data_IF_496174600679
#
_entry.id   IF_496174600679
#
_cell.length_a   1.000
_cell.length_b   1.000
_cell.length_c   1.000
_cell.angle_alpha   90.00
_cell.angle_beta   90.00
_cell.angle_gamma   90.00
#
_symmetry.space_group_name_H-M   'P 1'
#
loop_
_entity.id
_entity.type
_entity.pdbx_description
1 polymer ?
#
# COMPACT_ATOMS: atom_id res chain seq x y z
N UNK A 1 -18.40 8.13 -14.64
CA UNK A 1 -18.46 9.29 -13.69
C UNK A 1 -18.43 10.76 -14.54
N UNK A 2 -19.73 11.68 -14.63
CA UNK A 2 -19.73 12.76 -15.32
C UNK A 2 -19.85 13.97 -14.34
N UNK A 3 -19.80 14.99 -15.34
CA UNK A 3 -19.72 16.39 -15.04
C UNK A 3 -18.20 17.16 -14.46
N UNK A 4 -18.36 17.99 -13.81
CA UNK A 4 -17.18 19.11 -13.74
C UNK A 4 -16.03 18.15 -13.02
N UNK A 5 -16.16 17.65 -12.07
CA UNK A 5 -15.02 16.61 -11.73
C UNK A 5 -14.55 15.07 -12.41
N UNK A 6 -15.52 15.17 -13.41
CA UNK A 6 -14.74 13.76 -13.91
C UNK A 6 -13.48 13.98 -14.29
N UNK A 7 -12.71 15.07 -14.84
CA UNK A 7 -11.40 15.27 -15.12
C UNK A 7 -10.41 14.94 -14.24
N UNK A 8 -10.56 15.43 -12.96
CA UNK A 8 -9.82 14.97 -12.10
C UNK A 8 -10.10 13.33 -11.31
N UNK A 9 -10.47 12.27 -11.89
CA UNK A 9 -10.40 11.21 -11.34
C UNK A 9 -10.10 10.25 -12.47
N UNK A 10 -9.43 9.14 -11.95
CA UNK A 10 -9.32 8.25 -12.56
C UNK A 10 -10.32 7.04 -13.31
N UNK A 11 -11.61 7.52 -12.34
CA UNK A 11 -12.89 6.63 -12.50
C UNK A 11 -13.85 7.07 -13.61
N UNK A 12 -13.63 8.15 -14.31
CA UNK A 12 -14.26 8.77 -15.41
C UNK A 12 -14.06 7.99 -16.65
N UNK A 13 -12.50 6.96 -16.62
CA UNK A 13 -12.51 6.44 -18.17
C UNK A 13 -12.89 5.05 -17.86
N UNK A 14 -13.39 4.22 -16.87
CA UNK A 14 -13.36 3.14 -16.13
C UNK A 14 -14.49 3.00 -15.99
N UNK A 15 -14.92 1.47 -16.58
CA UNK A 15 -16.60 1.34 -16.60
C UNK A 15 -16.43 1.11 -14.79
N UNK A 16 -17.36 1.64 -14.21
CA UNK A 16 -17.84 1.13 -12.59
C UNK A 16 -19.42 0.40 -12.25
N UNK A 17 -19.28 0.14 -11.80
CA UNK A 17 -20.11 -0.58 -10.56
C UNK A 17 -20.13 0.27 -9.04
N UNK A 18 -21.56 0.72 -9.37
CA UNK A 18 -21.75 1.23 -7.71
C UNK A 18 -22.62 0.49 -7.00
N UNK A 19 -21.95 0.24 -5.53
CA UNK A 19 -22.77 -0.34 -4.69
C UNK A 19 -22.97 0.49 -3.60
N UNK A 20 -24.63 0.80 -3.50
CA UNK A 20 -25.40 1.59 -2.20
C UNK A 20 -25.72 0.97 -1.36
N UNK A 21 -25.79 0.64 -0.26
CA UNK A 21 -25.86 -0.22 1.10
C UNK A 21 -26.62 0.66 2.35
N UNK A 22 -27.94 0.32 2.59
CA UNK A 22 -28.29 1.33 3.94
C UNK A 22 -28.06 -0.04 5.09
N UNK A 23 -27.34 0.53 6.17
CA UNK A 23 -26.99 -0.56 7.30
C UNK A 23 -28.27 -1.10 8.19
N UNK A 24 -28.06 -1.53 8.43
CA UNK A 24 -29.01 -2.17 9.56
C UNK A 24 -28.71 -1.09 10.96
N UNK A 25 -29.93 -0.83 11.45
CA UNK A 25 -29.49 0.33 12.69
C UNK A 25 -28.54 -0.51 14.17
N UNK A 26 -28.59 -1.48 14.08
CA UNK A 26 -28.11 -1.99 15.26
C UNK A 26 -26.27 -2.72 14.90
N UNK A 27 -25.82 -1.79 13.79
CA UNK A 27 -24.74 -2.12 13.85
C UNK A 27 -23.11 -0.97 14.06
N UNK A 28 -22.49 -1.43 15.05
CA UNK A 28 -21.39 -0.28 15.29
C UNK A 28 -20.93 0.00 14.09
N UNK A 29 -20.19 0.73 14.05
CA UNK A 29 -19.23 2.27 12.72
C UNK A 29 -18.42 0.77 11.79
N UNK A 30 -17.71 -0.20 13.08
CA UNK A 30 -16.54 -0.83 12.57
C UNK A 30 -16.98 -2.19 12.20
N UNK A 31 -18.31 -2.76 12.54
CA UNK A 31 -18.91 -3.78 11.49
C UNK A 31 -19.54 -3.05 10.30
N UNK A 32 -20.28 -1.80 10.28
CA UNK A 32 -20.45 -1.52 9.13
C UNK A 32 -19.66 -1.29 8.11
N UNK A 33 -18.34 -0.62 8.50
CA UNK A 33 -17.55 -0.74 7.34
C UNK A 33 -16.94 -2.25 6.94
N UNK A 34 -16.91 -3.23 7.97
CA UNK A 34 -16.81 -4.52 7.60
C UNK A 34 -17.44 -4.85 6.43
N UNK A 35 -19.10 -5.03 6.91
CA UNK A 35 -19.55 -5.56 5.58
C UNK A 35 -19.49 -4.82 4.51
N UNK A 36 -19.38 -3.20 4.45
CA UNK A 36 -19.41 -2.65 3.03
C UNK A 36 -18.47 -3.85 2.24
N UNK A 37 -16.84 -3.66 3.11
CA UNK A 37 -15.59 -3.75 2.53
C UNK A 37 -16.03 -5.12 1.75
N UNK A 38 -16.26 -6.15 2.72
CA UNK A 38 -16.90 -7.20 2.36
C UNK A 38 -17.70 -7.66 1.30
N UNK A 39 -18.79 -6.69 1.18
CA UNK A 39 -19.37 -6.95 0.19
C UNK A 39 -19.18 -6.21 -1.44
N UNK A 40 -18.07 -5.17 -1.05
CA UNK A 40 -16.99 -4.88 -2.31
C UNK A 40 -16.33 -5.67 -2.59
N UNK A 41 -15.48 -6.60 -2.08
CA UNK A 41 -14.47 -7.62 -2.69
C UNK A 41 -15.56 -8.69 -2.97
N UNK A 42 -16.21 -9.32 -2.42
CA UNK A 42 -17.13 -10.81 -3.07
C UNK A 42 -18.18 -10.04 -4.35
N UNK A 43 -18.48 -8.49 -4.98
CA UNK A 43 -18.74 -8.08 -6.25
C UNK A 43 -17.58 -8.31 -7.27
N UNK A 44 -16.38 -7.83 -6.39
CA UNK A 44 -14.86 -7.72 -7.50
C UNK A 44 -14.72 -9.24 -7.77
N UNK A 45 -14.88 -9.88 -7.23
CA UNK A 45 -14.52 -11.54 -7.09
C UNK A 45 -15.58 -12.20 -8.11
N UNK A 46 -16.68 -11.75 -7.69
CA UNK A 46 -18.07 -12.15 -9.07
C UNK A 46 -17.55 -11.71 -10.00
N UNK A 47 -17.24 -10.06 -10.13
CA UNK A 47 -16.94 -9.49 -11.79
C UNK A 47 -16.13 -10.03 -12.02
N UNK A 48 -14.89 -10.46 -11.57
CA UNK A 48 -13.65 -11.17 -11.84
C UNK A 48 -13.97 -12.54 -12.57
N UNK A 49 -14.43 -13.05 -12.06
CA UNK A 49 -14.97 -14.79 -12.46
C UNK A 49 -15.38 -14.54 -13.79
N UNK A 50 -16.11 -13.63 -13.97
CA UNK A 50 -17.23 -13.68 -15.11
C UNK A 50 -15.97 -13.36 -16.84
N UNK A 51 -14.87 -13.18 -16.47
CA UNK A 51 -13.96 -12.76 -17.45
C UNK A 51 -12.65 -13.22 -17.07
N UNK A 52 -12.33 -14.51 -16.48
CA UNK A 52 -11.85 -15.32 -16.45
C UNK A 52 -10.82 -16.32 -17.21
N UNK A 53 -11.98 -16.82 -18.21
CA UNK A 53 -11.66 -17.70 -19.35
C UNK A 53 -11.77 -16.62 -20.89
N UNK A 54 -11.49 -15.15 -20.61
CA UNK A 54 -11.79 -14.71 -21.57
C UNK A 54 -10.27 -14.44 -21.83
N UNK A 55 -9.99 -14.04 -23.33
CA UNK A 55 -8.37 -14.24 -24.20
C UNK A 55 -8.04 -12.85 -23.40
N UNK A 56 -7.12 -12.52 -22.75
CA UNK A 56 -6.17 -11.05 -22.54
C UNK A 56 -5.85 -10.42 -24.01
N UNK A 57 -5.68 -9.00 -23.83
CA UNK A 57 -5.09 -8.29 -24.95
C UNK A 57 -3.51 -7.82 -24.72
N UNK A 58 -3.33 -8.04 -23.51
CA UNK A 58 -2.24 -7.61 -23.25
C UNK A 58 -1.81 -8.17 -21.62
N UNK A 59 -0.79 -8.32 -21.62
CA UNK A 59 -0.01 -9.03 -20.51
C UNK A 59 1.16 -8.92 -20.54
N UNK A 60 1.21 -8.06 -19.05
CA UNK A 60 2.63 -7.45 -18.43
C UNK A 60 3.48 -8.80 -17.06
N UNK A 61 4.45 -8.64 -17.60
CA UNK A 61 5.12 -9.49 -16.55
C UNK A 61 6.04 -8.68 -15.65
N UNK A 62 6.09 -9.42 -13.89
CA UNK A 62 6.60 -7.91 -13.32
C UNK A 62 7.55 -9.38 -12.47
N UNK A 63 9.02 -9.23 -12.94
CA UNK A 63 9.72 -10.59 -11.87
C UNK A 63 11.02 -9.81 -11.60
N UNK A 64 11.39 -10.24 -10.36
CA UNK A 64 12.45 -10.01 -9.51
C UNK A 64 13.42 -11.02 -10.14
N UNK A 65 14.24 -10.83 -11.23
CA UNK A 65 15.38 -11.90 -11.74
C UNK A 65 16.52 -12.21 -10.65
N UNK A 66 17.48 -12.59 -10.81
CA UNK A 66 18.71 -12.89 -9.75
C UNK A 66 19.23 -11.63 -9.70
N UNK A 67 19.60 -11.57 -8.39
CA UNK A 67 20.37 -10.17 -7.68
C UNK A 67 21.72 -10.01 -8.39
N UNK A 68 21.28 -8.76 -9.04
CA UNK A 68 23.30 -7.89 -9.45
C UNK A 68 23.89 -7.36 -8.25
N UNK A 69 25.40 -7.97 -7.75
CA UNK A 69 25.72 -7.47 -6.36
C UNK A 69 26.45 -6.29 -7.25
N UNK A 70 26.43 -5.91 -8.93
CA UNK A 70 26.94 -4.62 -8.86
C UNK A 70 26.44 -3.33 -8.99
N UNK A 71 25.19 -3.50 -8.76
CA UNK A 71 23.82 -2.41 -8.79
C UNK A 71 23.63 -2.08 -7.10
N UNK A 72 23.22 -0.80 -6.81
CA UNK A 72 22.91 -0.53 -5.53
C UNK A 72 21.27 -1.42 -5.42
N UNK A 73 21.32 -1.84 -4.05
CA UNK A 73 20.36 -2.21 -3.09
C UNK A 73 19.28 -1.24 -3.00
N UNK A 74 17.87 -1.57 -3.65
CA UNK A 74 17.12 -0.46 -3.44
C UNK A 74 15.62 -1.19 -2.62
N UNK A 75 15.05 -0.56 -1.88
CA UNK A 75 13.85 -1.24 -1.00
C UNK A 75 12.72 -0.67 -1.06
N UNK A 76 11.93 -0.73 -1.03
CA UNK A 76 10.79 0.09 -0.83
C UNK A 76 9.78 0.07 0.54
N UNK A 77 9.58 1.18 1.26
CA UNK A 77 9.11 1.10 2.54
C UNK A 77 7.49 1.90 2.13
N UNK A 78 6.53 1.16 2.90
CA UNK A 78 5.15 1.47 2.41
C UNK A 78 4.36 1.45 3.67
N UNK A 79 4.27 3.19 3.75
CA UNK A 79 3.50 3.29 4.88
C UNK A 79 2.16 3.55 5.08
N UNK A 80 1.32 2.30 5.72
CA UNK A 80 -0.26 2.54 5.22
C UNK A 80 -1.09 3.22 6.34
N UNK A 81 -1.81 4.15 6.25
CA UNK A 81 -2.83 4.30 7.47
C UNK A 81 -3.39 3.13 8.37
N UNK A 82 -3.33 3.59 9.89
CA UNK A 82 -3.75 2.94 11.18
C UNK A 82 -4.20 3.40 12.07
N UNK A 83 -4.51 4.68 11.75
CA UNK A 83 -5.05 5.46 13.03
C UNK A 83 -6.51 5.66 13.44
N UNK A 84 -7.26 4.45 13.11
CA UNK A 84 -8.26 4.15 13.72
C UNK A 84 -9.35 4.94 13.09
N UNK A 85 -10.56 4.89 13.70
CA UNK A 85 -11.86 5.63 12.70
C UNK A 85 -12.39 5.06 11.01
N UNK A 86 -11.81 4.41 10.86
CA UNK A 86 -11.96 3.73 9.75
C UNK A 86 -11.25 4.30 8.43
N UNK A 87 -10.20 4.53 9.08
CA UNK A 87 -9.03 5.19 8.26
C UNK A 87 -8.01 4.00 7.68
N UNK A 88 -8.01 2.63 8.55
CA UNK A 88 -7.40 1.88 8.29
C UNK A 88 -7.35 1.04 7.48
N UNK A 89 -6.31 0.49 6.60
CA UNK A 89 -6.17 -0.68 5.76
C UNK A 89 -5.94 -2.13 6.41
N UNK A 90 -6.00 -2.46 5.07
CA UNK A 90 -5.79 -4.17 5.64
C UNK A 90 -4.63 -5.05 4.66
N UNK A 91 -4.21 -5.82 5.49
CA UNK A 91 -3.37 -6.73 5.17
C UNK A 91 -3.26 -7.67 4.72
N UNK A 92 -3.82 -8.71 3.97
CA UNK A 92 -4.51 -10.09 4.23
C UNK A 92 -5.90 -10.22 4.60
N UNK A 93 -6.32 -9.08 4.67
CA UNK A 93 -8.11 -9.51 5.64
C UNK A 93 -7.50 -8.95 7.07
N UNK A 94 -6.53 -8.27 7.51
CA UNK A 94 -6.08 -8.09 9.30
C UNK A 94 -6.03 -6.77 8.97
N UNK A 95 -6.62 -6.33 9.75
CA UNK A 95 -6.63 -4.46 10.09
C UNK A 95 -4.70 -4.11 10.64
N UNK A 96 -4.09 -3.36 9.36
CA UNK A 96 -2.72 -3.12 9.81
C UNK A 96 -2.06 -2.74 11.18
N UNK A 97 -3.49 -2.33 11.70
CA UNK A 97 -2.43 -1.20 12.90
C UNK A 97 -1.99 -3.32 13.93
N UNK A 98 -2.34 -4.30 13.47
CA UNK A 98 -1.76 -5.08 14.65
C UNK A 98 -0.61 -5.88 13.67
N UNK A 99 -0.72 -5.39 12.68
CA UNK A 99 0.44 -5.91 11.88
C UNK A 99 2.00 -5.12 11.91
N UNK A 100 2.83 -5.73 12.27
CA UNK A 100 4.58 -5.37 12.46
C UNK A 100 4.81 -4.80 11.12
N UNK A 101 5.99 -3.98 11.08
CA UNK A 101 6.85 -3.80 9.85
C UNK A 101 7.06 -5.23 9.08
N UNK A 102 6.98 -5.74 7.67
CA UNK A 102 7.03 -6.96 7.47
C UNK A 102 7.53 -6.84 5.95
N UNK A 103 8.27 -7.74 5.35
CA UNK A 103 8.40 -7.77 3.88
C UNK A 103 7.34 -8.42 2.74
N UNK A 104 6.84 -7.73 2.00
CA UNK A 104 6.27 -8.43 1.00
C UNK A 104 7.25 -8.15 -0.29
N UNK A 105 6.78 -9.52 -1.47
CA UNK A 105 7.08 -9.33 -2.56
C UNK A 105 6.48 -8.60 -3.02
N UNK A 106 6.75 -7.71 -4.18
CA UNK A 106 6.05 -6.38 -4.58
C UNK A 106 5.16 -6.93 -5.45
N UNK A 107 4.98 -8.32 -6.25
CA UNK A 107 3.44 -8.87 -6.47
C UNK A 107 2.50 -9.02 -5.82
N UNK A 108 2.90 -9.46 -4.30
CA UNK A 108 1.58 -9.39 -3.20
C UNK A 108 1.21 -8.22 -3.00
N UNK A 109 1.44 -6.90 -3.41
CA UNK A 109 0.52 -5.83 -3.40
C UNK A 109 -0.02 -5.54 -4.90
N UNK A 110 0.89 -5.87 -5.67
CA UNK A 110 -0.04 -5.46 -7.02
C UNK A 110 -1.50 -6.92 -7.48
N UNK A 111 -1.37 -7.53 -6.56
CA UNK A 111 -2.00 -8.50 -6.02
C UNK A 111 -3.09 -8.54 -5.39
N UNK A 112 -3.09 -7.26 -4.39
CA UNK A 112 -4.30 -7.36 -3.53
C UNK A 112 -4.56 -7.49 -2.04
N UNK A 113 -2.83 -7.65 -1.61
CA UNK A 113 -2.60 -7.81 -0.68
C UNK A 113 -3.05 -6.86 0.66
N UNK A 114 -3.04 -5.63 0.05
CA UNK A 114 -3.70 -4.56 0.80
C UNK A 114 -4.82 -3.68 0.41
N UNK A 115 -5.81 -3.76 1.23
CA UNK A 115 -7.15 -3.51 0.60
C UNK A 115 -7.62 -2.28 1.46
N UNK A 116 -7.69 -1.14 1.06
CA UNK A 116 -8.63 -0.06 1.83
C UNK A 116 -9.53 0.02 2.72
N UNK A 117 -9.95 0.05 3.94
CA UNK A 117 -11.40 0.10 4.57
C UNK A 117 -12.01 1.24 4.09
N UNK A 118 -13.39 1.41 3.95
CA UNK A 118 -14.04 2.52 4.09
C UNK A 118 -14.39 3.81 4.95
N UNK A 119 -14.22 4.58 4.49
CA UNK A 119 -13.61 5.62 5.40
C UNK A 119 -15.27 6.52 5.15
N UNK A 120 -15.60 6.89 6.92
CA UNK A 120 -17.07 7.51 7.09
C UNK A 120 -17.18 9.20 6.56
N UNK A 121 -15.75 9.51 6.21
CA UNK A 121 -15.22 10.89 5.91
C UNK A 121 -14.43 10.73 5.03
N UNK A 122 -14.03 12.06 4.45
CA UNK A 122 -13.17 12.21 3.59
C UNK A 122 -11.89 11.94 4.69
N UNK A 123 -10.78 11.10 3.88
CA UNK A 123 -8.98 11.21 4.34
C UNK A 123 -8.47 11.23 3.24
N UNK A 124 -6.97 11.86 3.69
CA UNK A 124 -6.21 11.22 2.69
C UNK A 124 -5.50 9.98 2.63
N UNK A 125 -6.10 9.12 2.13
CA UNK A 125 -5.26 7.67 1.84
C UNK A 125 -5.62 7.21 0.75
N UNK A 126 -4.95 6.18 0.03
CA UNK A 126 -5.16 5.33 -1.29
C UNK A 126 -5.99 4.68 -1.35
N UNK A 127 -6.90 4.61 -2.21
CA UNK A 127 -7.74 3.30 -2.48
C UNK A 127 -6.83 2.23 -2.65
N UNK A 128 -7.94 1.35 -3.03
CA UNK A 128 -7.73 -0.41 -3.06
C UNK A 128 -7.15 0.08 -4.55
N UNK A 129 -7.21 0.27 -5.36
CA UNK A 129 -6.97 0.77 -6.88
C UNK A 129 -5.42 0.83 -6.90
N UNK A 130 -5.40 2.21 -6.45
CA UNK A 130 -3.75 2.92 -5.62
C UNK A 130 -3.03 1.78 -5.48
N UNK A 131 -3.13 1.34 -4.64
CA UNK A 131 -2.69 0.06 -3.74
C UNK A 131 -1.92 -0.77 -5.07
N UNK A 132 -2.88 -1.38 -5.72
CA UNK A 132 -2.35 -2.27 -7.11
C UNK A 132 -2.20 -1.75 -7.76
N UNK A 133 -1.90 -0.67 -8.35
CA UNK A 133 -1.73 0.46 -9.23
C UNK A 133 -0.36 1.05 -8.80
N UNK A 134 0.20 1.01 -7.80
CA UNK A 134 1.06 1.99 -7.31
C UNK A 134 2.37 2.02 -8.21
N UNK A 135 2.58 3.49 -8.63
CA UNK A 135 3.54 3.68 -9.29
C UNK A 135 4.82 3.53 -9.46
N UNK A 136 5.51 3.79 -7.82
CA UNK A 136 6.59 3.32 -7.46
C UNK A 136 6.71 2.13 -7.26
N UNK A 137 6.03 0.82 -7.83
CA UNK A 137 6.25 -0.57 -7.95
C UNK A 137 6.72 -0.19 -9.15
N UNK A 138 6.04 0.15 -9.87
CA UNK A 138 5.95 -0.20 -11.50
C UNK A 138 7.55 0.43 -12.65
N UNK A 139 7.79 1.69 -11.33
CA UNK A 139 8.83 2.43 -12.01
C UNK A 139 10.32 1.54 -11.58
N UNK A 140 10.33 0.91 -10.25
CA UNK A 140 11.56 0.18 -9.26
C UNK A 140 11.08 -1.58 -10.26
N UNK A 141 10.11 -1.98 -10.81
CA UNK A 141 10.50 -2.83 -11.61
C UNK A 141 11.03 -2.60 -13.13
N UNK A 142 10.74 -1.45 -13.68
CA UNK A 142 11.47 -1.15 -14.57
C UNK A 142 12.62 -0.67 -14.83
N UNK A 143 12.90 -0.37 -13.69
CA UNK A 143 14.95 0.05 -13.27
C UNK A 143 15.95 -1.14 -12.88
N UNK A 144 14.93 -2.23 -12.49
CA UNK A 144 15.37 -3.03 -11.78
C UNK A 144 16.61 -4.06 -12.85
N UNK A 145 17.25 -4.90 -12.59
CA UNK A 145 18.28 -5.32 -13.20
C UNK A 145 19.02 -4.45 -14.47
N UNK A 146 18.64 -2.81 -14.38
CA UNK A 146 19.60 -1.96 -15.31
C UNK A 146 20.15 -0.70 -14.47
N UNK A 147 19.82 -0.23 -13.49
CA UNK A 147 19.87 0.68 -13.02
C UNK A 147 20.54 0.12 -11.35
N UNK A 148 19.13 -0.29 -11.14
CA UNK A 148 19.54 -0.72 -9.30
C UNK A 148 19.03 -2.23 -9.33
N UNK A 149 18.88 -2.98 -7.80
CA UNK A 149 18.49 -4.16 -7.66
C UNK A 149 17.53 -3.63 -6.78
N UNK A 150 16.15 -4.10 -7.36
CA UNK A 150 14.88 -3.60 -6.45
C UNK A 150 15.03 -5.35 -5.59
N UNK A 151 14.60 -4.79 -4.23
CA UNK A 151 14.85 -6.00 -3.01
C UNK A 151 13.66 -6.29 -2.56
N UNK A 152 12.61 -5.62 -2.86
CA UNK A 152 11.49 -5.62 -2.36
C UNK A 152 10.27 -4.83 -1.60
N UNK A 153 9.45 -4.91 -0.68
CA UNK A 153 8.77 -3.95 -0.57
C UNK A 153 8.47 -4.38 1.51
N UNK A 154 8.88 -3.38 2.09
CA UNK A 154 8.84 -3.47 3.39
C UNK A 154 7.28 -2.45 3.83
N UNK A 155 6.55 -3.36 4.33
CA UNK A 155 4.63 -2.44 4.84
C UNK A 155 4.95 -2.23 6.28
N UNK A 156 4.66 -1.20 6.61
CA UNK A 156 4.41 -0.60 7.91
C UNK A 156 3.16 0.41 8.11
N UNK A 157 2.42 0.12 9.70
CA UNK A 157 1.56 0.87 9.63
C UNK A 157 2.07 2.08 10.18
N UNK A 158 1.16 3.06 10.38
CA UNK A 158 1.35 4.23 10.58
C UNK A 158 0.63 4.19 11.89
N UNK A 159 1.30 4.67 12.94
CA UNK A 159 0.20 4.69 14.64
C UNK A 159 -0.18 6.11 14.75
N UNK A 160 -0.99 6.28 15.86
CA UNK A 160 -0.71 7.54 16.26
C UNK A 160 -0.31 7.61 17.57
N UNK A 161 0.71 6.65 18.38
CA UNK A 161 1.33 5.92 19.18
C UNK A 161 2.09 6.68 18.87
N UNK A 162 2.95 7.09 19.61
CA UNK A 162 4.97 7.49 19.61
C UNK A 162 5.62 6.61 19.87
N UNK A 163 5.42 5.30 20.78
CA UNK A 163 6.17 4.08 21.31
C UNK A 163 6.35 2.74 19.93
N UNK A 164 5.01 3.30 19.44
CA UNK A 164 4.78 2.19 18.03
C UNK A 164 5.58 2.73 16.96
N UNK A 165 5.19 4.09 16.57
CA UNK A 165 6.08 4.89 15.68
C UNK A 165 7.50 4.43 15.49
N UNK A 166 7.94 4.52 17.34
CA UNK A 166 9.64 4.15 17.46
C UNK A 166 9.77 2.83 17.13
N UNK A 167 9.01 1.89 17.39
CA UNK A 167 9.06 0.32 17.14
C UNK A 167 8.98 -0.08 16.04
N UNK A 168 8.15 0.70 14.74
CA UNK A 168 8.12 0.19 13.70
C UNK A 168 9.37 1.09 12.88
N UNK A 169 10.18 2.08 13.41
CA UNK A 169 10.81 2.62 12.45
C UNK A 169 12.21 1.92 13.06
N UNK A 170 12.26 1.50 13.95
CA UNK A 170 12.93 0.05 14.59
C UNK A 170 13.39 -1.41 14.07
N UNK A 171 11.87 -1.38 13.55
CA UNK A 171 11.71 -2.37 12.84
C UNK A 171 11.74 -2.79 11.06
N UNK A 172 12.04 -1.48 10.57
CA UNK A 172 12.20 -1.39 9.60
C UNK A 172 13.53 -1.10 9.14
N UNK A 173 14.26 -0.63 9.87
CA UNK A 173 15.96 -0.84 9.90
C UNK A 173 16.25 -1.85 10.02
N UNK A 174 15.92 -2.89 10.97
CA UNK A 174 16.62 -4.31 11.33
C UNK A 174 16.37 -4.74 9.75
N UNK A 175 15.28 -4.43 9.43
CA UNK A 175 14.74 -5.15 7.87
C UNK A 175 15.72 -5.28 6.63
N UNK A 176 15.95 -3.44 6.63
CA UNK A 176 16.36 -3.00 5.57
C UNK A 176 17.88 -3.37 5.71
N UNK A 177 18.34 -4.04 7.30
CA UNK A 177 19.63 -4.31 6.81
C UNK A 177 20.10 -5.75 6.84
N UNK A 178 19.01 -6.15 7.07
CA UNK A 178 18.80 -7.77 6.37
C UNK A 178 18.57 -8.09 5.51
N UNK A 179 18.08 -7.37 4.95
CA UNK A 179 17.99 -7.39 3.21
C UNK A 179 19.49 -6.90 2.76
N UNK A 180 20.36 -5.95 3.40
CA UNK A 180 21.48 -5.31 2.63
C UNK A 180 21.08 -4.66 1.79
N UNK A 181 20.63 -3.58 2.07
CA UNK A 181 19.66 -2.31 0.85
C UNK A 181 20.53 -1.49 1.53
N UNK A 182 21.12 -0.61 0.32
CA UNK A 182 22.16 0.37 -0.28
C UNK A 182 20.89 2.09 0.41
N UNK A 183 19.75 1.57 -0.40
CA UNK A 183 18.61 2.66 -0.27
C UNK A 183 17.71 2.35 -0.16
N UNK A 184 16.48 3.28 0.26
CA UNK A 184 14.93 3.19 0.17
C UNK A 184 14.25 4.33 -0.51
N UNK A 185 13.09 3.97 -0.67
CA UNK A 185 12.48 4.86 -1.31
C UNK A 185 11.26 4.67 0.01
N UNK A 186 10.63 5.84 0.35
CA UNK A 186 9.86 5.69 1.59
C UNK A 186 8.62 6.59 0.98
N UNK A 187 7.29 5.82 1.19
CA UNK A 187 6.07 6.44 1.13
C UNK A 187 5.01 6.43 1.98
N UNK A 188 4.33 7.47 2.20
CA UNK A 188 3.17 7.78 3.37
C UNK A 188 1.98 7.59 2.75
N UNK A 189 0.75 7.32 3.83
CA UNK A 189 -0.33 7.78 2.91
C UNK A 189 -0.98 8.91 4.54
N UNK A 190 -1.71 9.96 4.14
CA UNK A 190 -2.26 10.89 4.68
C UNK A 190 -1.33 12.27 5.52
N UNK A 191 -1.54 12.79 5.73
CA UNK A 191 -0.62 14.33 6.20
C UNK A 191 -0.65 14.61 7.28
N UNK A 192 0.33 15.42 8.07
CA UNK A 192 0.09 16.09 9.74
C UNK A 192 0.97 14.73 10.77
N UNK A 193 0.38 14.14 11.21
CA UNK A 193 0.95 12.40 11.84
C UNK A 193 1.87 11.80 11.33
N UNK A 194 1.58 11.29 9.93
CA UNK A 194 2.35 10.24 9.68
C UNK A 194 3.93 10.64 8.85
N UNK A 195 3.78 11.86 8.89
CA UNK A 195 4.99 12.48 8.50
C UNK A 195 5.77 12.52 9.66
N UNK A 196 5.37 12.25 10.86
CA UNK A 196 6.45 11.75 12.19
C UNK A 196 7.07 10.56 11.81
N UNK A 197 6.10 9.32 11.14
CA UNK A 197 6.87 8.27 11.21
C UNK A 197 7.78 8.03 9.87
N UNK A 198 7.58 9.26 8.80
CA UNK A 198 8.14 9.27 7.49
C UNK A 198 9.46 10.10 7.99
N UNK A 199 9.69 10.76 9.22
CA UNK A 199 10.85 10.63 9.57
C UNK A 199 11.72 10.35 10.64
N UNK A 200 10.86 10.06 11.46
CA UNK A 200 11.55 9.25 12.60
C UNK A 200 12.27 7.65 11.71
N UNK A 201 11.77 7.43 10.56
CA UNK A 201 12.18 6.25 9.82
C UNK A 201 13.35 6.42 9.16
N UNK A 202 13.51 7.50 8.31
CA UNK A 202 14.40 8.29 7.11
C UNK A 202 15.57 8.77 8.37
N UNK A 203 15.41 9.28 9.50
CA UNK A 203 16.38 9.49 10.70
C UNK A 203 17.19 8.49 11.40
N UNK A 204 16.27 7.16 11.38
CA UNK A 204 16.63 5.79 11.86
C UNK A 204 17.60 5.35 10.48
N UNK A 205 17.42 4.83 9.49
CA UNK A 205 17.78 4.31 8.05
C UNK A 205 19.12 5.24 8.05
N UNK A 206 18.62 6.56 7.63
CA UNK A 206 20.54 7.39 7.65
C UNK A 206 21.45 6.93 8.79
N UNK A 207 21.27 7.47 10.08
CA UNK A 207 21.98 6.72 11.20
C UNK A 207 22.76 5.51 10.88
N UNK A 208 21.93 4.76 10.28
CA UNK A 208 22.53 3.29 9.76
C UNK A 208 23.37 3.35 8.39
N UNK A 209 23.37 4.46 7.87
CA UNK A 209 23.89 4.49 6.70
C UNK A 209 23.33 4.13 5.26
N UNK A 210 22.09 4.20 5.33
CA UNK A 210 21.17 3.44 4.39
C UNK A 210 20.37 5.14 3.78
N UNK A 211 20.74 5.06 2.66
CA UNK A 211 20.25 6.26 1.67
C UNK A 211 18.64 6.17 1.88
N UNK A 212 18.06 8.03 2.08
CA UNK A 212 16.34 7.63 1.93
C UNK A 212 15.97 8.88 1.22
N UNK A 213 14.91 8.28 0.31
CA UNK A 213 14.24 9.26 -0.31
C UNK A 213 12.77 9.33 -0.17
N UNK A 214 12.34 10.12 -0.03
CA UNK A 214 10.82 10.64 0.82
C UNK A 214 9.91 11.06 -0.23
N UNK A 215 8.85 10.23 -0.24
CA UNK A 215 7.73 10.82 -1.24
C UNK A 215 6.24 10.88 0.11
N UNK A 216 6.00 12.05 -0.20
CA UNK A 216 4.95 12.46 0.89
C UNK A 216 3.41 12.87 0.37
#
# INVERSE_FOLDING_TARGET
MSGPGAKYTIYSKTCNVVLSADPTDDLTHAEHEREIRMAGLKAAEYLASCVRDSKVDLTETWELDSHDSSKPRIGYVYLLLAQGLLHDNYLYGNNIRTVHPCILHPNELMDGAVESGNCVTACDKNTTYDHLNNPVLKELYERHGKELDFCGVIVSPISPVLEEKERCALGIANLCALLGLDGVIISEEGGGNPESDLMLICRRLEQEGISTVLLA
#
